data_IF_985684484551
#
_entry.id   IF_985684484551
#
_cell.length_a   1.000
_cell.length_b   1.000
_cell.length_c   1.000
_cell.angle_alpha   90.00
_cell.angle_beta   90.00
_cell.angle_gamma   90.00
#
_symmetry.space_group_name_H-M   'P 1'
#
loop_
_entity.id
_entity.type
_entity.pdbx_description
1 polymer ?
#
# COMPACT_ATOMS: atom_id res chain seq x y z
N UNK A 1 -1.81 8.52 14.14
CA UNK A 1 -1.51 8.02 15.37
C UNK A 1 -0.19 7.21 15.51
N UNK A 2 0.05 6.01 14.47
CA UNK A 2 1.25 5.55 13.92
C UNK A 2 2.46 6.26 13.88
N UNK A 3 2.78 7.53 13.09
CA UNK A 3 3.87 8.55 12.95
C UNK A 3 4.28 9.07 13.94
N UNK A 4 3.53 9.19 15.28
CA UNK A 4 4.11 9.78 16.48
C UNK A 4 4.43 8.78 16.95
N UNK A 5 4.23 7.55 16.87
CA UNK A 5 5.11 6.08 17.90
C UNK A 5 6.70 6.14 16.86
N UNK A 6 6.43 6.19 15.56
CA UNK A 6 7.47 5.94 14.94
C UNK A 6 8.70 6.93 14.84
N UNK A 7 8.23 8.04 15.29
CA UNK A 7 8.83 9.35 15.57
C UNK A 7 9.77 9.15 16.83
N UNK A 8 9.57 8.11 17.54
CA UNK A 8 9.51 8.42 18.52
C UNK A 8 10.39 6.84 19.12
N UNK A 9 10.17 5.89 18.49
CA UNK A 9 11.08 4.67 18.57
C UNK A 9 11.72 4.64 17.63
N UNK A 10 11.80 5.75 16.20
CA UNK A 10 12.79 5.44 15.15
C UNK A 10 14.29 5.07 15.47
N UNK A 11 14.78 5.53 16.92
CA UNK A 11 16.12 5.26 17.34
C UNK A 11 16.76 4.38 17.72
N UNK A 12 15.74 3.13 18.12
CA UNK A 12 16.49 1.81 18.47
C UNK A 12 15.40 0.63 18.70
N UNK A 13 14.27 0.95 17.75
CA UNK A 13 12.97 -0.12 18.21
C UNK A 13 12.69 -0.61 17.03
N UNK A 14 11.97 -1.98 16.88
CA UNK A 14 11.32 -2.55 15.81
C UNK A 14 10.26 -1.91 14.90
N UNK A 15 10.44 -1.02 13.94
CA UNK A 15 9.16 -0.80 13.40
C UNK A 15 7.88 -1.28 13.25
N UNK A 16 6.62 -0.88 14.06
CA UNK A 16 5.90 -1.83 14.06
C UNK A 16 4.66 -1.25 13.18
N UNK A 17 4.71 -0.17 12.21
CA UNK A 17 3.75 0.20 10.87
C UNK A 17 4.74 0.64 9.78
N UNK A 18 4.42 0.36 8.62
CA UNK A 18 4.91 0.67 7.46
C UNK A 18 6.08 0.29 6.97
N UNK A 19 6.52 -1.15 7.88
CA UNK A 19 8.09 -2.26 7.47
C UNK A 19 7.80 -2.02 5.74
N UNK A 20 6.28 -2.60 5.64
CA UNK A 20 6.34 -3.00 4.02
C UNK A 20 6.49 -2.07 2.86
N UNK A 21 5.98 -1.21 3.44
CA UNK A 21 6.17 0.66 3.09
C UNK A 21 7.31 1.19 2.53
N UNK A 22 8.46 1.05 3.84
CA UNK A 22 9.69 1.39 3.51
C UNK A 22 10.29 0.12 2.52
N UNK A 23 10.23 -1.57 2.67
CA UNK A 23 10.72 -2.12 1.95
C UNK A 23 10.29 -1.84 0.32
N UNK A 24 9.36 -1.44 0.25
CA UNK A 24 8.40 -1.20 -1.40
C UNK A 24 9.34 0.08 -1.69
N UNK A 25 9.80 1.34 -1.03
CA UNK A 25 9.88 2.67 -1.43
C UNK A 25 11.87 2.17 -1.51
N UNK A 26 12.43 1.61 -0.82
CA UNK A 26 13.69 1.74 -0.87
C UNK A 26 14.19 0.70 -2.37
N UNK A 27 12.56 -0.09 -2.59
CA UNK A 27 12.93 -0.83 -3.56
C UNK A 27 12.90 -0.07 -4.98
N UNK A 28 11.91 0.94 -5.07
CA UNK A 28 11.06 2.20 -5.73
C UNK A 28 12.33 2.96 -5.89
N UNK A 29 13.68 2.91 -4.99
CA UNK A 29 14.96 3.82 -5.54
C UNK A 29 15.67 3.02 -6.54
N UNK A 30 15.77 2.03 -6.15
CA UNK A 30 16.46 0.83 -7.37
C UNK A 30 15.73 0.57 -8.50
N UNK A 31 14.82 0.54 -8.56
CA UNK A 31 14.17 0.85 -9.73
C UNK A 31 14.24 2.65 -10.88
N UNK A 32 14.61 3.33 -9.71
CA UNK A 32 14.93 4.59 -9.94
C UNK A 32 16.17 4.84 -10.48
N UNK A 33 16.94 4.05 -10.11
CA UNK A 33 18.33 4.16 -10.38
C UNK A 33 18.32 2.87 -11.40
N UNK A 34 17.60 2.73 -12.48
CA UNK A 34 17.79 1.47 -13.79
C UNK A 34 17.81 0.31 -12.87
N UNK A 35 17.85 -0.15 -12.19
CA UNK A 35 18.31 -1.20 -11.50
C UNK A 35 17.18 -2.04 -10.91
N UNK A 36 17.56 -3.24 -10.88
CA UNK A 36 16.35 -4.46 -10.15
C UNK A 36 15.69 -4.04 -8.55
N UNK A 37 14.43 -3.81 -8.50
CA UNK A 37 13.65 -4.00 -7.42
C UNK A 37 14.43 -4.96 -6.75
N UNK A 38 14.85 -6.06 -7.08
CA UNK A 38 15.05 -7.32 -6.30
C UNK A 38 16.71 -7.31 -5.80
N UNK A 39 17.37 -6.22 -6.24
CA UNK A 39 19.29 -6.13 -5.31
C UNK A 39 18.75 -5.84 -3.70
N UNK A 40 17.17 -5.48 -3.10
CA UNK A 40 16.58 -5.16 -2.20
C UNK A 40 16.65 -6.93 -1.65
N UNK A 41 17.18 -7.20 -0.56
CA UNK A 41 17.21 -9.09 -0.16
C UNK A 41 16.23 -9.19 0.50
N UNK A 42 15.14 -8.03 1.04
CA UNK A 42 14.27 -7.71 1.68
C UNK A 42 12.92 -7.95 1.18
N UNK A 43 13.11 -7.54 0.04
CA UNK A 43 11.70 -7.00 -1.12
C UNK A 43 11.43 -8.72 -1.65
N UNK A 44 9.95 -8.71 -1.54
CA UNK A 44 9.25 -10.11 -1.77
C UNK A 44 8.06 -9.93 -2.22
N UNK A 45 7.94 -8.40 -2.82
CA UNK A 45 6.64 -8.00 -3.96
C UNK A 45 6.94 -8.22 -4.93
N UNK A 46 6.11 -8.19 -5.80
CA UNK A 46 5.98 -8.29 -7.12
C UNK A 46 6.88 -7.26 -7.75
N UNK A 47 7.67 -6.92 -9.24
CA UNK A 47 8.55 -5.86 -9.38
C UNK A 47 7.75 -4.83 -10.04
N UNK A 48 6.44 -5.17 -9.98
CA UNK A 48 5.82 -4.35 -10.95
C UNK A 48 5.16 -3.46 -9.66
N UNK A 49 4.96 -3.17 -8.21
CA UNK A 49 4.56 -3.12 -7.28
C UNK A 49 5.54 -1.91 -6.95
N UNK A 50 6.96 -2.39 -7.31
CA UNK A 50 8.23 -1.16 -7.02
C UNK A 50 7.93 0.06 -8.07
N UNK A 51 7.40 -0.35 -9.16
CA UNK A 51 7.15 0.32 -10.03
C UNK A 51 5.92 1.42 -10.15
N UNK A 52 5.38 1.13 -9.65
CA UNK A 52 3.78 1.51 -9.39
C UNK A 52 4.00 2.73 -7.88
N UNK A 53 5.09 2.42 -7.11
CA UNK A 53 5.41 3.49 -6.10
C UNK A 53 6.26 4.15 -6.19
N UNK A 54 7.04 4.19 -7.05
CA UNK A 54 8.12 4.93 -7.69
C UNK A 54 7.71 6.36 -7.50
N UNK A 55 6.65 6.74 -8.38
CA UNK A 55 6.08 8.20 -7.87
C UNK A 55 6.47 8.64 -6.09
N UNK A 56 6.14 8.15 -5.60
CA UNK A 56 6.31 7.81 -4.13
C UNK A 56 7.40 8.87 -3.48
N UNK A 57 8.55 8.33 -4.72
CA UNK A 57 10.15 9.28 -4.21
C UNK A 57 10.21 11.11 -4.81
N UNK A 58 9.13 11.11 -5.67
CA UNK A 58 8.94 12.38 -6.33
C UNK A 58 8.33 13.41 -6.30
N UNK A 59 6.88 12.39 -5.70
CA UNK A 59 5.54 13.42 -5.49
C UNK A 59 5.23 13.46 -3.74
N UNK A 60 5.10 12.34 -3.36
CA UNK A 60 4.61 13.05 -1.34
C UNK A 60 5.10 11.01 -0.98
N UNK A 61 5.72 11.02 0.18
CA UNK A 61 5.43 9.98 0.98
C UNK A 61 4.31 9.29 0.83
N UNK A 62 3.12 10.10 1.21
CA UNK A 62 2.12 9.20 1.26
C UNK A 62 1.20 8.50 -0.37
N UNK A 63 2.19 9.09 -1.22
CA UNK A 63 1.47 8.67 -2.68
C UNK A 63 1.28 6.87 -2.52
N UNK A 64 1.85 6.38 -2.32
CA UNK A 64 1.51 4.63 -2.22
C UNK A 64 0.07 4.53 -1.41
N UNK A 65 -0.01 5.15 -0.20
CA UNK A 65 -0.86 5.15 1.00
C UNK A 65 -1.89 5.01 -0.44
N UNK A 66 -2.28 6.43 -0.79
CA UNK A 66 -2.92 6.73 -1.92
C UNK A 66 -3.80 6.06 -2.90
N UNK A 67 -2.77 5.40 -3.53
CA UNK A 67 -2.56 4.24 -4.22
C UNK A 67 -3.47 2.69 -3.86
N UNK A 68 -2.73 2.42 -2.53
CA UNK A 68 -3.79 1.77 -2.05
C UNK A 68 -5.41 1.59 -1.57
N UNK A 69 -5.46 2.97 -1.10
CA UNK A 69 -6.99 3.33 -0.99
C UNK A 69 -8.06 3.66 -2.53
N UNK A 70 -6.91 4.23 -3.97
CA UNK A 70 -7.67 3.56 -4.97
C UNK A 70 -7.84 2.67 -5.50
N UNK A 71 -7.22 1.37 -5.03
CA UNK A 71 -7.32 0.35 -5.13
C UNK A 71 -8.41 -0.21 -4.49
N UNK A 72 -8.88 -0.16 -3.10
CA UNK A 72 -9.47 -0.65 -2.80
C UNK A 72 -10.75 -0.28 -2.88
N UNK A 73 -11.17 1.16 -3.21
CA UNK A 73 -12.79 1.48 -3.66
C UNK A 73 -12.60 0.65 -5.34
N UNK A 74 -11.91 0.45 -6.28
CA UNK A 74 -12.05 -0.22 -7.12
C UNK A 74 -12.09 -1.44 -7.10
N UNK A 75 -11.65 -2.78 -6.36
CA UNK A 75 -12.19 -3.67 -5.44
C UNK A 75 -13.13 -4.09 -5.40
N UNK A 76 -13.91 -3.09 -4.56
CA UNK A 76 -15.07 -2.71 -4.02
C UNK A 76 -16.00 -2.77 -5.49
N UNK A 77 -15.90 -1.87 -6.30
CA UNK A 77 -16.54 -1.55 -7.29
C UNK A 77 -16.96 -2.90 -8.15
N UNK A 78 -16.18 -3.57 -8.36
CA UNK A 78 -15.62 -4.54 -8.90
C UNK A 78 -16.40 -5.91 -8.51
N UNK A 79 -15.90 -5.70 -7.02
CA UNK A 79 -17.40 -6.54 -6.41
C UNK A 79 -18.83 -6.32 -6.62
N UNK A 80 -19.19 -4.95 -6.70
CA UNK A 80 -20.19 -4.68 -7.14
C UNK A 80 -20.74 -4.87 -8.49
N UNK A 81 -20.10 -5.11 -9.07
CA UNK A 81 -20.08 -5.37 -10.63
C UNK A 81 -20.62 -6.55 -10.87
N UNK A 82 -19.38 -7.64 -10.45
CA UNK A 82 -19.86 -9.15 -10.27
C UNK A 82 -21.05 -9.93 -9.53
N UNK A 83 -21.42 -9.02 -8.55
CA UNK A 83 -22.52 -9.65 -7.67
C UNK A 83 -24.05 -9.12 -8.73
N UNK A 84 -24.99 -9.88 -8.70
CA UNK A 84 -26.15 -9.85 -9.01
C UNK A 84 -27.10 -8.82 -8.54
N UNK A 85 -27.45 -8.28 -9.10
CA UNK A 85 -28.84 -6.83 -8.87
C UNK A 85 -28.57 -6.90 -7.21
N UNK A 86 -29.81 -8.23 -7.16
CA UNK A 86 -30.21 -8.41 -5.94
C UNK A 86 -29.38 -8.60 -4.72
N UNK A 87 -28.39 -8.87 -4.60
CA UNK A 87 -27.24 -9.18 -4.01
C UNK A 87 -26.52 -7.88 -3.86
N UNK A 88 -26.44 -7.03 -4.60
CA UNK A 88 -25.25 -5.65 -4.26
C UNK A 88 -25.32 -4.94 -2.84
N UNK A 89 -25.88 -5.32 -2.27
CA UNK A 89 -26.09 -4.94 -0.67
C UNK A 89 -24.93 -5.60 0.39
N UNK A 90 -24.71 -6.65 -0.35
CA UNK A 90 -23.12 -7.36 0.56
C UNK A 90 -22.49 -6.62 0.01
N UNK A 91 -22.12 -5.96 -1.18
CA UNK A 91 -20.71 -5.35 -1.52
C UNK A 91 -20.70 -4.39 -0.40
N UNK A 92 -21.44 -3.47 0.44
CA UNK A 92 -21.50 -2.97 0.88
C UNK A 92 -20.67 -3.41 1.87
N UNK A 93 -20.56 -4.95 2.61
CA UNK A 93 -20.17 -4.91 3.77
C UNK A 93 -18.23 -5.66 3.55
N UNK A 94 -17.92 -5.08 2.03
CA UNK A 94 -16.32 -5.21 1.65
C UNK A 94 -16.19 -3.22 2.17
N UNK A 95 -16.56 -2.29 2.49
CA UNK A 95 -16.31 -1.04 2.57
C UNK A 95 -16.22 -0.77 4.05
N UNK A 96 -17.20 -1.46 4.76
CA UNK A 96 -17.56 -1.78 6.09
C UNK A 96 -16.52 -2.48 6.32
N UNK A 97 -15.84 -3.16 5.86
CA UNK A 97 -14.37 -4.31 6.86
C UNK A 97 -13.46 -3.56 7.01
N UNK A 98 -13.15 -3.23 8.58
CA UNK A 98 -11.96 -2.47 9.39
C UNK A 98 -10.81 -2.65 8.63
N UNK A 99 -10.40 -3.95 7.69
CA UNK A 99 -8.75 -4.09 7.26
C UNK A 99 -8.99 -3.41 5.77
N UNK A 100 -10.03 -2.92 5.30
CA UNK A 100 -10.48 -2.13 3.94
C UNK A 100 -10.27 -0.89 4.70
N UNK A 101 -11.39 -0.74 5.67
CA UNK A 101 -11.74 0.97 5.86
C UNK A 101 -10.06 1.28 6.75
N UNK A 102 -8.90 0.58 7.51
CA UNK A 102 -7.76 1.21 7.69
C UNK A 102 -7.01 1.48 6.61
N UNK A 103 -7.06 0.72 5.42
CA UNK A 103 -5.95 1.31 4.44
C UNK A 103 -6.41 2.27 3.56
N UNK A 104 -7.76 3.06 3.67
CA UNK A 104 -8.39 3.79 2.96
C UNK A 104 -8.15 5.41 3.39
#
# INVERSE_FOLDING_TARGET
>A
YGDFHDKQFAHDGPLYTDVDYRVVTDAAKYVLQNQSPYRRTTYRYTPILAYLVTPNLFLHEYWGKLLFSICNVFAGLLIGWILPINQQKYALLWFYNPISAVIA
#
